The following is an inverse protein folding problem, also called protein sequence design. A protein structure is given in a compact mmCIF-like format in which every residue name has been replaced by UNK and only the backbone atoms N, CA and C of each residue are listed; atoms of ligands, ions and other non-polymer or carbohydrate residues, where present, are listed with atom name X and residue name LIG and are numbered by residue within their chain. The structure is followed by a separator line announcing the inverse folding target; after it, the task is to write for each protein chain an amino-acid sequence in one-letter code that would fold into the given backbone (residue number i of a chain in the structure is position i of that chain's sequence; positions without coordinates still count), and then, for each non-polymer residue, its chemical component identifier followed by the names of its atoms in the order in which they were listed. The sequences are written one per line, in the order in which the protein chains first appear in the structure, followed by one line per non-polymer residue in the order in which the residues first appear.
data_IF_297369009123
#
_entry.id   IF_297369009123
#
_cell.length_a   1.000
_cell.length_b   1.000
_cell.length_c   1.000
_cell.angle_alpha   90.00
_cell.angle_beta   90.00
_cell.angle_gamma   90.00
#
_symmetry.space_group_name_H-M   'P 1'
#
loop_
_entity.id
_entity.type
_entity.pdbx_description
1 polymer ?
#
# COMPACT_ATOMS: atom_id res chain seq x y z
N UNK A 1 -4.00 -15.11 9.92
CA UNK A 1 -3.52 -14.30 8.77
C UNK A 1 -2.66 -13.20 10.27
N UNK A 2 -1.98 -12.21 9.32
CA UNK A 2 -0.87 -11.53 10.24
C UNK A 2 -1.59 -10.62 10.68
N UNK A 3 -1.29 -9.96 11.76
CA UNK A 3 -2.06 -9.05 12.69
C UNK A 3 -1.36 -7.93 13.53
N UNK A 4 -0.09 -7.89 13.18
CA UNK A 4 1.36 -7.19 13.65
C UNK A 4 0.95 -6.26 13.36
N UNK A 5 0.06 -5.42 12.79
CA UNK A 5 -0.07 -4.16 12.25
C UNK A 5 -1.14 -3.39 13.16
N UNK A 6 -1.52 -3.61 13.91
CA UNK A 6 -2.52 -2.82 14.97
C UNK A 6 -2.51 -1.62 14.98
N UNK A 7 -1.53 -1.39 15.81
CA UNK A 7 -0.79 -0.14 15.64
C UNK A 7 -1.17 0.87 14.27
N UNK A 8 -0.04 0.65 13.26
CA UNK A 8 0.12 1.49 11.88
C UNK A 8 -1.66 1.13 11.61
N UNK A 9 -2.73 0.66 11.22
CA UNK A 9 -3.63 0.38 11.20
C UNK A 9 -4.60 1.62 12.05
N UNK A 10 -4.41 1.16 13.78
CA UNK A 10 -5.26 2.67 13.79
C UNK A 10 -4.92 3.70 13.96
N UNK A 11 -3.56 4.11 13.76
CA UNK A 11 -3.00 5.11 13.46
C UNK A 11 -3.57 5.81 11.98
N UNK A 12 -3.36 5.07 11.16
CA UNK A 12 -3.93 5.53 9.95
C UNK A 12 -5.91 5.99 9.88
N UNK A 13 -6.24 5.03 10.34
CA UNK A 13 -7.82 4.99 10.68
C UNK A 13 -7.78 6.23 11.91
N UNK A 14 -6.88 6.83 12.66
CA UNK A 14 -7.48 8.01 13.15
C UNK A 14 -7.38 9.03 12.54
N UNK A 15 -6.41 9.56 11.16
CA UNK A 15 -6.41 10.21 10.17
C UNK A 15 -7.77 10.64 9.81
N UNK A 16 -8.70 9.96 9.78
CA UNK A 16 -9.61 10.49 9.15
C UNK A 16 -9.79 10.77 7.68
N UNK A 17 -8.61 10.02 7.08
CA UNK A 17 -8.09 10.80 5.47
C UNK A 17 -9.65 10.30 4.54
N UNK A 18 -9.78 11.38 3.62
CA UNK A 18 -10.67 10.93 2.61
C UNK A 18 -10.87 9.65 1.69
N UNK A 19 -9.29 9.38 1.34
CA UNK A 19 -9.11 8.22 0.42
C UNK A 19 -10.00 6.79 1.32
N UNK A 20 -9.86 6.69 2.58
CA UNK A 20 -10.89 6.06 4.04
C UNK A 20 -12.04 5.50 3.53
N UNK A 21 -12.62 6.64 2.81
CA UNK A 21 -14.34 6.40 1.99
C UNK A 21 -14.15 5.02 1.45
N UNK A 22 -13.45 4.69 0.27
CA UNK A 22 -13.13 3.71 -0.50
C UNK A 22 -12.97 2.28 0.23
N UNK A 23 -12.79 2.28 1.01
CA UNK A 23 -12.42 0.96 2.30
C UNK A 23 -13.46 1.18 3.25
N UNK A 24 -14.70 1.40 3.37
CA UNK A 24 -15.63 1.68 4.39
C UNK A 24 -15.41 2.41 5.31
N UNK A 25 -14.46 3.61 5.51
CA UNK A 25 -13.75 4.30 6.31
C UNK A 25 -12.93 3.94 6.87
N UNK A 26 -12.50 2.52 7.05
CA UNK A 26 -11.39 2.18 7.64
C UNK A 26 -10.66 1.08 7.42
N UNK A 27 -9.64 1.19 6.97
CA UNK A 27 -8.22 0.53 6.52
C UNK A 27 -8.32 -0.94 7.73
N UNK A 28 -8.02 -1.79 7.34
CA UNK A 28 -8.09 -3.49 7.53
C UNK A 28 -6.44 -4.14 8.00
N UNK A 29 -6.19 -4.40 9.05
CA UNK A 29 -4.71 -5.44 9.44
C UNK A 29 -4.68 -6.17 8.33
N UNK A 30 -5.60 -6.57 7.42
CA UNK A 30 -4.97 -7.56 6.32
C UNK A 30 -4.88 -6.25 4.61
N UNK A 31 -4.28 -5.08 4.84
CA UNK A 31 -4.37 -4.47 3.80
C UNK A 31 -3.15 -4.30 3.93
N UNK A 32 -2.09 -3.93 2.67
CA UNK A 32 -1.04 -3.61 2.72
C UNK A 32 -0.49 -2.51 2.97
N UNK A 33 -0.72 -1.02 3.16
CA UNK A 33 -0.30 -0.25 3.56
C UNK A 33 -0.26 -0.44 4.80
N UNK A 34 -0.94 -0.64 5.83
CA UNK A 34 -0.50 -0.63 7.91
C UNK A 34 0.76 -1.47 7.43
N UNK A 35 1.05 -2.74 6.47
CA UNK A 35 2.24 -3.32 6.73
C UNK A 35 3.85 -2.80 6.22
N UNK A 36 3.35 -2.21 5.45
CA UNK A 36 4.43 -0.99 5.04
C UNK A 36 4.86 -0.05 5.77
N UNK A 37 3.65 0.25 6.59
CA UNK A 37 4.37 1.18 7.37
C UNK A 37 4.85 0.26 8.57
N UNK A 38 4.84 -0.33 9.15
CA UNK A 38 5.15 -1.14 9.90
C UNK A 38 6.58 -1.67 10.03
N UNK A 39 6.58 -2.03 8.72
CA UNK A 39 8.01 -2.80 7.74
C UNK A 39 9.18 -1.50 7.79
N UNK A 40 8.63 -0.52 7.45
CA UNK A 40 9.57 0.88 7.51
C UNK A 40 9.78 1.54 8.90
N UNK A 41 8.89 1.13 9.78
CA UNK A 41 9.18 1.49 11.55
C UNK A 41 9.69 0.47 12.28
N UNK A 42 10.01 -0.99 11.65
CA UNK A 42 10.28 -1.87 12.78
C UNK A 42 11.50 -2.24 11.46
N UNK A 43 11.78 -2.40 10.62
CA UNK A 43 12.94 -3.08 9.58
C UNK A 43 13.83 -1.61 8.50
N UNK A 44 14.16 -1.17 8.84
CA UNK A 44 14.46 0.53 7.95
C UNK A 44 15.75 -0.61 7.54
N UNK A 45 16.51 -0.99 7.60
CA UNK A 45 17.70 -1.30 6.99
C UNK A 45 16.71 -2.78 5.76
N UNK A 46 15.61 -3.27 6.08
CA UNK A 46 14.99 -4.00 4.86
C UNK A 46 14.31 -3.06 4.48
N UNK A 47 13.38 -2.16 4.98
CA UNK A 47 13.03 -1.04 4.05
C UNK A 47 14.02 -0.47 2.99
N UNK A 48 15.01 -0.11 2.94
CA UNK A 48 16.10 0.77 2.23
C UNK A 48 16.47 0.02 1.37
N UNK A 49 17.19 -1.52 1.55
CA UNK A 49 17.60 -2.09 0.65
C UNK A 49 16.12 -3.10 -0.04
N UNK A 50 15.02 -2.66 -0.32
CA UNK A 50 14.18 -3.32 -1.51
C UNK A 50 13.80 -2.25 -2.56
N UNK A 51 13.71 -2.40 -2.95
CA UNK A 51 13.39 -1.84 -4.86
C UNK A 51 11.96 -2.80 -5.07
N UNK A 52 11.75 -3.52 -4.79
CA UNK A 52 9.94 -3.72 -5.46
C UNK A 52 9.31 -4.02 -4.23
N UNK A 53 8.09 -3.86 -3.90
CA UNK A 53 7.10 -4.53 -3.20
C UNK A 53 5.66 -5.18 -3.88
N UNK A 54 5.44 -6.34 -3.28
CA UNK A 54 4.60 -7.31 -4.76
C UNK A 54 3.85 -7.63 -3.45
N UNK A 55 2.01 -7.89 -3.94
CA UNK A 55 0.86 -9.01 -3.47
C UNK A 55 1.26 -9.89 -3.80
N UNK A 56 1.20 -11.17 -3.52
CA UNK A 56 1.44 -12.52 -3.54
C UNK A 56 1.33 -12.84 -4.78
N UNK A 57 -0.13 -12.54 -5.70
CA UNK A 57 -0.16 -12.59 -6.90
C UNK A 57 0.34 -11.85 -8.01
N UNK A 58 0.62 -10.96 -7.73
CA UNK A 58 2.01 -9.80 -8.63
C UNK A 58 3.63 -10.29 -8.73
N UNK A 59 3.71 -10.69 -7.61
CA UNK A 59 5.27 -11.53 -7.68
C UNK A 59 4.70 -13.00 -8.32
N UNK A 60 3.94 -13.83 -8.01
CA UNK A 60 4.08 -15.20 -8.81
C UNK A 60 4.00 -14.61 -10.14
N UNK A 61 3.23 -13.48 -11.29
CA UNK A 61 3.40 -13.04 -12.34
C UNK A 61 4.71 -12.46 -12.47
N UNK A 62 5.29 -11.42 -11.63
CA UNK A 62 6.67 -11.13 -11.77
C UNK A 62 7.53 -12.46 -12.09
N UNK A 63 7.61 -13.60 -11.22
CA UNK A 63 8.48 -14.11 -11.32
C UNK A 63 8.50 -15.16 -12.59
N UNK A 64 7.12 -15.64 -13.39
CA UNK A 64 6.50 -16.32 -14.24
C UNK A 64 6.80 -15.07 -15.72
N UNK A 65 6.81 -14.57 -15.21
CA UNK A 65 7.64 -13.54 -16.93
C UNK A 65 8.26 -12.23 -16.97
N UNK A 66 8.74 -11.89 -15.78
CA UNK A 66 9.92 -10.88 -15.90
C UNK A 66 9.47 -9.68 -15.97
N UNK A 67 7.62 -9.75 -15.89
CA UNK A 67 7.09 -8.16 -16.40
C UNK A 67 7.03 -7.84 -15.02
N UNK A 68 7.29 -6.47 -14.45
CA UNK A 68 6.92 -5.53 -13.23
C UNK A 68 5.19 -5.11 -13.49
N UNK A 69 4.58 -5.33 -14.12
CA UNK A 69 3.25 -4.84 -13.98
C UNK A 69 2.44 -5.41 -13.48
N UNK A 70 1.70 -4.54 -12.49
CA UNK A 70 1.11 -4.83 -11.53
C UNK A 70 -0.66 -5.19 -11.59
N UNK A 71 -1.40 -5.96 -11.03
CA UNK A 71 -2.63 -6.42 -11.10
C UNK A 71 -3.49 -4.93 -10.24
N UNK A 72 -4.39 -4.88 -11.28
CA UNK A 72 -5.53 -3.59 -10.77
C UNK A 72 -6.22 -3.87 -9.63
N UNK A 73 -6.93 -4.61 -9.73
CA UNK A 73 -7.27 -5.56 -8.31
C UNK A 73 -6.67 -5.53 -7.59
N UNK A 74 -5.36 -5.98 -6.74
CA UNK A 74 -4.75 -6.08 -6.01
C UNK A 74 -4.53 -4.25 -5.52
N UNK A 75 -4.06 -3.71 -6.53
CA UNK A 75 -3.64 -1.92 -6.19
C UNK A 75 -4.95 -1.65 -5.51
N UNK A 76 -5.52 -1.55 -6.24
CA UNK A 76 -7.08 -0.79 -5.78
C UNK A 76 -7.33 -1.69 -4.52
N UNK A 77 -7.75 -2.89 -4.56
CA UNK A 77 -8.34 -3.15 -3.15
C UNK A 77 -7.50 -3.60 -1.99
N UNK A 78 -6.42 -3.55 -2.22
CA UNK A 78 -4.98 -3.61 -1.10
C UNK A 78 -4.39 -2.73 -0.15
N UNK A 79 -3.77 -1.63 -1.55
CA UNK A 79 -2.84 -0.41 -1.35
C UNK A 79 -3.61 1.09 -1.61
N UNK A 80 -4.78 0.58 -1.33
CA UNK A 80 -5.29 2.10 -1.34
C UNK A 80 -5.44 2.98 -2.89
N UNK A 81 -4.72 1.97 -4.03
CA UNK A 81 -4.11 2.61 -5.33
C UNK A 81 -5.73 3.41 -5.77
N UNK A 82 -5.66 4.93 -6.19
CA UNK A 82 -6.51 5.32 -6.84
C UNK A 82 -7.20 4.66 -8.46
N UNK A 83 -8.14 4.24 -9.01
CA UNK A 83 -8.57 3.86 -10.01
C UNK A 83 -9.95 4.02 -10.32
N UNK A 84 -10.49 4.01 -11.66
CA UNK A 84 -12.17 4.52 -11.80
C UNK A 84 -12.10 5.12 -13.12
N UNK A 85 -13.07 4.83 -13.93
CA UNK A 85 -13.80 5.49 -14.86
C UNK A 85 -13.55 6.69 -15.37
N UNK A 86 -13.45 7.69 -13.90
CA UNK A 86 -13.84 9.12 -14.11
C UNK A 86 -12.58 9.70 -13.16
N UNK A 87 -11.08 8.85 -12.83
CA UNK A 87 -10.18 9.14 -11.93
C UNK A 87 -8.79 9.05 -12.86
N UNK A 88 -8.07 10.14 -12.88
CA UNK A 88 -6.91 9.40 -13.27
C UNK A 88 -5.93 8.36 -12.28
N UNK A 89 -5.67 7.72 -12.47
CA UNK A 89 -5.03 6.40 -12.10
C UNK A 89 -3.73 6.71 -11.31
N UNK A 90 -3.88 6.87 -10.09
CA UNK A 90 -2.93 7.40 -9.22
C UNK A 90 -2.44 7.07 -8.00
N UNK A 91 -1.12 7.18 -7.40
CA UNK A 91 -1.29 7.18 -5.71
C UNK A 91 -1.34 8.31 -5.20
N UNK A 92 -2.42 8.25 -4.20
CA UNK A 92 -2.85 9.49 -3.23
C UNK A 92 -1.96 10.15 -2.87
N UNK A 93 -1.08 11.06 -3.38
CA UNK A 93 0.35 11.03 -2.74
C UNK A 93 0.37 12.05 -1.30
N UNK A 94 -0.55 13.11 -1.18
CA UNK A 94 -1.12 13.57 0.13
C UNK A 94 -1.37 12.27 1.21
N UNK A 95 -1.94 11.62 1.05
CA UNK A 95 -2.25 10.75 1.52
C UNK A 95 -0.79 9.66 2.04
N UNK A 96 -0.04 9.41 1.17
CA UNK A 96 1.30 8.66 1.43
C UNK A 96 1.63 9.58 2.47
N UNK A 97 1.89 11.30 1.91
CA UNK A 97 2.55 12.01 3.15
C UNK A 97 2.01 11.73 4.27
N UNK A 98 0.79 12.05 4.74
CA UNK A 98 0.54 12.00 5.83
C UNK A 98 0.60 10.84 6.68
N UNK A 99 0.59 9.64 6.03
CA UNK A 99 0.99 8.24 6.96
C UNK A 99 2.87 7.91 6.79
N UNK A 100 3.43 8.82 5.98
CA UNK A 100 4.90 8.68 5.98
C UNK A 100 5.60 7.26 5.41
N UNK A 101 4.83 7.57 4.18
CA UNK A 101 5.42 6.14 3.31
C UNK A 101 5.15 6.97 1.79
N UNK A 102 5.73 8.47 1.36
CA UNK A 102 5.70 9.16 0.23
C UNK A 102 6.79 8.49 -0.49
N UNK A 103 7.72 8.10 -0.15
CA UNK A 103 8.75 6.83 -0.86
C UNK A 103 8.05 6.06 -1.67
N UNK A 104 7.19 5.66 -1.17
CA UNK A 104 6.40 4.79 -1.84
C UNK A 104 6.16 5.14 -3.12
N UNK A 105 5.42 6.28 -3.17
CA UNK A 105 5.56 6.96 -4.80
C UNK A 105 6.51 6.65 -5.60
N UNK A 106 7.64 6.49 -5.28
CA UNK A 106 9.06 7.09 -6.28
C UNK A 106 9.98 5.29 -6.16
N UNK A 107 9.52 4.45 -5.58
CA UNK A 107 9.40 2.99 -5.23
C UNK A 107 8.50 2.57 -6.88
N UNK A 108 9.12 1.75 -7.53
CA UNK A 108 8.03 1.21 -8.55
C UNK A 108 7.32 -0.03 -7.67
N UNK A 109 5.92 0.70 -7.80
CA UNK A 109 4.92 0.05 -7.43
C UNK A 109 3.80 -0.14 -8.88
#
# INVERSE_FOLDING_TARGET
MDHRVSEQAHFINKLGHKLLKYVEGKISLEMEIPKLLWLKQNLPGTWKRTELFFYLTDFLTWKATGCESRLSCSLVCKWNYRSGPNITNNWCFDYLEEIGLSDLATCYI
#
